data_IF_184992648724
#
_entry.id   IF_184992648724
#
_cell.length_a   1.000
_cell.length_b   1.000
_cell.length_c   1.000
_cell.angle_alpha   90.00
_cell.angle_beta   90.00
_cell.angle_gamma   90.00
#
_symmetry.space_group_name_H-M   'P 1'
#
loop_
_entity.id
_entity.type
_entity.pdbx_description
1 polymer ?
#
# COMPACT_ATOMS: atom_id res chain seq x y z
N UNK A 1 22.96 13.62 -3.41
CA UNK A 1 23.53 13.66 -2.02
C UNK A 1 24.37 14.42 -1.92
N UNK A 2 24.29 15.49 -1.17
CA UNK A 2 25.59 17.15 -1.46
C UNK A 2 26.60 15.98 -0.61
N UNK A 3 27.65 15.90 -1.55
CA UNK A 3 29.10 15.83 -0.72
C UNK A 3 29.71 16.51 -0.02
N UNK A 4 29.26 18.64 -0.03
CA UNK A 4 29.64 19.19 0.82
C UNK A 4 29.49 18.90 2.29
N UNK A 5 28.26 18.48 2.76
CA UNK A 5 28.00 18.68 4.35
C UNK A 5 28.51 17.70 4.97
N UNK A 6 28.92 16.26 4.74
CA UNK A 6 29.76 15.36 5.13
C UNK A 6 31.42 15.80 5.13
N UNK A 7 31.83 16.29 4.05
CA UNK A 7 32.95 16.91 3.69
C UNK A 7 33.31 17.56 5.04
N UNK A 8 32.45 18.73 5.41
CA UNK A 8 32.85 19.17 7.01
C UNK A 8 33.28 18.63 7.77
N UNK A 9 32.39 17.74 7.71
CA UNK A 9 32.84 16.76 9.42
C UNK A 9 33.83 15.97 9.28
N UNK A 10 34.56 15.30 7.90
CA UNK A 10 35.94 14.62 7.67
C UNK A 10 37.00 15.85 7.83
N UNK A 11 36.58 17.38 7.64
CA UNK A 11 37.81 17.86 7.51
C UNK A 11 38.12 18.04 9.39
N UNK A 12 36.70 18.76 9.71
CA UNK A 12 36.98 18.78 10.99
C UNK A 12 37.58 17.60 12.42
N UNK A 13 37.04 16.23 11.66
CA UNK A 13 37.85 15.31 12.46
C UNK A 13 39.41 15.14 11.89
N UNK A 14 39.63 15.50 10.46
CA UNK A 14 41.37 15.61 9.89
C UNK A 14 41.98 16.67 10.92
N UNK A 15 41.23 17.83 11.16
CA UNK A 15 41.90 19.33 11.40
C UNK A 15 42.51 18.81 12.93
N UNK A 16 41.51 18.32 13.60
CA UNK A 16 41.54 17.72 15.46
C UNK A 16 42.72 16.10 15.23
N UNK A 17 42.41 15.68 14.67
CA UNK A 17 43.89 14.57 14.76
C UNK A 17 45.56 15.23 14.46
N UNK A 18 45.44 16.08 13.09
CA UNK A 18 46.46 16.91 13.29
C UNK A 18 47.06 17.35 14.23
N UNK A 19 46.25 18.03 15.13
CA UNK A 19 46.28 19.25 16.55
C UNK A 19 46.75 17.85 17.65
N UNK A 20 46.62 16.69 17.21
CA UNK A 20 46.84 15.85 18.75
C UNK A 20 45.45 15.97 19.70
N UNK A 21 44.53 16.51 19.35
CA UNK A 21 43.15 16.50 20.05
C UNK A 21 42.37 15.47 20.52
N UNK A 22 42.10 14.77 21.17
CA UNK A 22 40.99 14.09 21.50
C UNK A 22 39.91 14.35 21.01
N UNK A 23 39.34 13.42 20.35
CA UNK A 23 38.18 13.27 19.70
C UNK A 23 37.25 13.35 20.75
N UNK A 24 36.07 13.42 20.76
CA UNK A 24 34.65 12.55 21.43
C UNK A 24 33.89 12.28 20.38
N UNK A 25 33.84 10.92 20.35
CA UNK A 25 33.18 10.32 19.48
C UNK A 25 31.57 10.39 19.61
N UNK A 26 31.23 10.89 20.61
CA UNK A 26 29.80 10.59 21.06
C UNK A 26 28.98 11.94 20.77
N UNK A 27 30.22 13.24 20.61
CA UNK A 27 29.42 14.41 20.34
C UNK A 27 29.52 14.50 18.65
N UNK A 28 30.82 13.50 18.13
CA UNK A 28 30.81 13.58 16.18
C UNK A 28 29.65 13.04 16.08
N UNK A 29 29.46 11.55 16.49
CA UNK A 29 28.47 10.75 16.02
C UNK A 29 26.65 11.71 16.30
N UNK A 30 26.76 12.36 17.69
CA UNK A 30 25.64 13.27 17.62
C UNK A 30 25.19 14.46 16.33
N UNK A 31 26.53 14.79 16.21
CA UNK A 31 26.59 15.66 15.23
C UNK A 31 26.07 15.35 13.59
N UNK A 32 26.51 14.01 13.49
CA UNK A 32 25.74 13.32 12.37
C UNK A 32 24.85 12.62 11.85
N UNK A 33 24.38 12.38 13.15
CA UNK A 33 22.97 12.09 13.12
C UNK A 33 21.82 13.17 12.86
N UNK A 34 22.31 14.16 14.04
CA UNK A 34 21.55 15.83 13.87
C UNK A 34 21.92 16.34 12.04
N UNK A 35 22.66 16.20 11.48
CA UNK A 35 22.71 16.20 10.34
C UNK A 35 22.12 15.47 9.06
N UNK A 36 22.04 14.23 9.26
CA UNK A 36 20.97 13.07 8.76
C UNK A 36 19.36 13.43 8.67
N UNK A 37 19.41 13.76 10.11
CA UNK A 37 17.67 14.25 10.14
C UNK A 37 17.32 15.62 9.37
N UNK A 38 18.69 16.62 9.37
CA UNK A 38 17.94 17.62 8.85
C UNK A 38 18.06 17.61 7.17
N UNK A 39 18.99 16.51 6.46
CA UNK A 39 18.61 16.19 5.14
C UNK A 39 17.64 15.17 5.04
N UNK A 40 17.12 14.16 6.18
CA UNK A 40 15.67 13.69 5.96
C UNK A 40 14.56 14.69 6.05
N UNK A 41 14.45 16.02 6.91
CA UNK A 41 13.41 16.71 5.93
C UNK A 41 13.46 17.66 5.11
N UNK A 42 14.93 17.93 4.63
CA UNK A 42 14.92 18.75 3.40
C UNK A 42 14.36 17.99 2.44
N UNK A 43 14.96 16.57 2.08
CA UNK A 43 14.50 15.80 1.04
C UNK A 43 12.39 15.52 1.29
N UNK A 44 12.18 15.21 2.47
CA UNK A 44 10.73 15.29 2.70
C UNK A 44 9.87 16.46 2.11
N UNK A 45 10.21 17.19 2.37
CA UNK A 45 10.32 18.71 2.03
C UNK A 45 10.16 19.06 0.47
N UNK A 46 11.10 18.89 -0.08
CA UNK A 46 11.00 18.51 -1.58
C UNK A 46 10.47 17.49 -2.35
N UNK A 47 10.03 16.31 -1.72
CA UNK A 47 9.13 15.92 -2.41
C UNK A 47 7.69 16.60 -2.03
N UNK A 48 7.43 16.90 -1.14
CA UNK A 48 5.91 17.42 -0.85
C UNK A 48 6.12 18.55 -1.67
N UNK A 49 6.71 19.23 -2.10
CA UNK A 49 6.26 20.25 -3.07
C UNK A 49 6.62 19.43 -4.71
N UNK A 50 7.27 18.80 -4.95
CA UNK A 50 6.95 18.14 -6.26
C UNK A 50 5.69 17.89 -6.27
N UNK A 51 5.14 16.72 -5.61
CA UNK A 51 3.60 16.63 -5.57
C UNK A 51 2.51 17.44 -5.83
N UNK A 52 2.57 18.69 -4.96
CA UNK A 52 1.96 19.91 -4.42
C UNK A 52 1.76 20.81 -6.15
N UNK A 53 3.39 20.45 -7.15
CA UNK A 53 2.79 20.85 -8.14
C UNK A 53 2.49 19.83 -9.01
N UNK A 54 2.69 18.87 -9.31
CA UNK A 54 1.49 18.07 -10.42
C UNK A 54 -0.03 18.18 -10.07
N UNK A 55 -0.04 17.82 -8.55
CA UNK A 55 -1.85 18.37 -8.46
C UNK A 55 -2.30 19.78 -8.77
N UNK A 56 -1.68 20.81 -9.02
CA UNK A 56 -1.65 22.08 -9.33
C UNK A 56 -1.93 21.85 -11.07
N UNK A 57 -0.63 21.27 -11.37
CA UNK A 57 -0.61 20.90 -12.81
C UNK A 57 -1.83 20.40 -13.46
N UNK A 58 -2.25 19.07 -12.84
CA UNK A 58 -3.43 18.30 -12.97
C UNK A 58 -4.76 19.47 -12.78
N UNK A 59 -4.97 20.37 -12.08
CA UNK A 59 -5.90 21.34 -11.76
C UNK A 59 -6.14 22.14 -12.78
N UNK A 60 -5.10 22.21 -13.49
CA UNK A 60 -5.55 23.19 -14.70
C UNK A 60 -5.20 22.68 -15.85
N UNK A 61 -5.35 20.88 -16.26
CA UNK A 61 -5.47 20.62 -17.77
C UNK A 61 -7.35 20.51 -17.38
N UNK A 62 -7.82 21.48 -18.51
CA UNK A 62 -8.94 21.90 -18.52
C UNK A 62 -10.03 20.74 -18.75
N UNK A 63 -11.15 21.09 -18.75
CA UNK A 63 -12.35 20.01 -18.83
C UNK A 63 -12.33 19.53 -20.14
N UNK A 64 -12.38 18.05 -20.60
CA UNK A 64 -12.44 17.69 -21.88
C UNK A 64 -14.24 17.43 -21.58
N UNK A 65 -14.56 18.41 -23.21
CA UNK A 65 -15.79 18.13 -23.68
C UNK A 65 -15.93 17.16 -25.14
N UNK A 66 -16.37 15.82 -24.97
CA UNK A 66 -16.50 15.31 -25.89
C UNK A 66 -17.83 15.39 -26.84
N UNK A 67 -17.36 15.87 -27.74
CA UNK A 67 -18.67 16.43 -29.15
C UNK A 67 -18.86 14.74 -29.88
N UNK A 68 -20.45 14.33 -29.03
CA UNK A 68 -20.59 12.87 -29.81
C UNK A 68 -21.97 13.67 -30.62
N UNK A 69 -22.00 13.19 -32.05
CA UNK A 69 -22.84 12.98 -32.94
C UNK A 69 -24.12 12.35 -32.27
N UNK A 70 -25.39 12.87 -32.28
CA UNK A 70 -26.08 11.85 -31.61
C UNK A 70 -27.15 11.18 -32.81
N UNK A 71 -27.31 9.79 -33.00
CA UNK A 71 -27.72 9.06 -34.35
C UNK A 71 -29.21 9.31 -34.12
N UNK A 72 -29.91 10.06 -33.30
CA UNK A 72 -31.45 9.90 -33.10
C UNK A 72 -31.99 10.79 -33.92
N UNK A 73 -31.05 12.53 -33.52
CA UNK A 73 -31.72 13.27 -34.44
C UNK A 73 -30.44 14.01 -35.50
N UNK A 74 -29.14 13.55 -35.25
CA UNK A 74 -28.35 14.09 -35.87
C UNK A 74 -27.60 15.29 -35.67
N UNK A 75 -27.87 15.69 -34.75
CA UNK A 75 -27.34 17.28 -34.22
C UNK A 75 -26.05 16.72 -32.95
N UNK A 76 -25.27 17.92 -33.01
CA UNK A 76 -23.66 17.46 -32.08
C UNK A 76 -24.47 18.18 -30.98
N UNK A 77 -24.11 17.52 -29.82
CA UNK A 77 -24.36 17.88 -28.07
C UNK A 77 -22.68 17.72 -27.89
N UNK A 78 -22.67 18.78 -27.33
CA UNK A 78 -21.79 18.49 -26.20
C UNK A 78 -21.65 18.18 -24.75
N UNK A 79 -21.39 16.97 -24.27
CA UNK A 79 -21.97 16.97 -22.66
C UNK A 79 -20.23 16.60 -22.12
N UNK A 80 -20.43 16.81 -21.10
CA UNK A 80 -18.81 16.70 -19.88
C UNK A 80 -18.91 15.07 -19.96
N UNK A 81 -17.83 14.18 -20.16
CA UNK A 81 -17.28 13.17 -20.46
C UNK A 81 -17.69 11.88 -19.43
N UNK A 82 -18.41 12.05 -18.72
CA UNK A 82 -18.68 10.89 -17.15
C UNK A 82 -19.82 10.75 -17.24
N UNK A 83 -21.03 11.29 -18.75
CA UNK A 83 -22.39 10.33 -19.00
C UNK A 83 -22.27 9.48 -20.19
N UNK A 84 -20.82 9.54 -20.63
CA UNK A 84 -21.44 8.89 -21.92
C UNK A 84 -21.56 7.22 -21.85
N UNK A 85 -21.76 6.71 -20.88
CA UNK A 85 -21.87 5.18 -20.74
C UNK A 85 -22.95 4.18 -20.70
N UNK A 86 -23.66 4.97 -21.54
CA UNK A 86 -25.06 3.90 -21.41
C UNK A 86 -25.40 3.53 -22.70
N UNK A 87 -24.64 2.34 -24.04
CA UNK A 87 -25.40 1.68 -24.95
C UNK A 87 -24.92 1.38 -25.45
N UNK A 88 -24.44 -0.24 -25.49
CA UNK A 88 -24.04 -0.68 -26.31
C UNK A 88 -23.83 -2.21 -25.55
N UNK A 89 -24.77 -3.48 -25.93
CA UNK A 89 -24.70 -4.64 -25.81
C UNK A 89 -25.33 -5.46 -27.39
N UNK A 90 -23.92 -5.79 -28.12
CA UNK A 90 -24.15 -6.55 -29.18
C UNK A 90 -23.71 -7.63 -28.95
N UNK A 91 -24.25 -8.93 -29.08
CA UNK A 91 -23.89 -10.41 -29.48
C UNK A 91 -23.01 -10.64 -30.18
N UNK A 92 -21.60 -11.40 -29.83
CA UNK A 92 -21.41 -11.92 -31.02
C UNK A 92 -20.95 -13.29 -30.42
N UNK A 93 -21.11 -14.39 -31.60
CA UNK A 93 -21.14 -15.72 -31.69
C UNK A 93 -19.24 -16.18 -31.08
N UNK A 94 -20.01 -17.26 -30.58
CA UNK A 94 -18.67 -18.36 -29.94
C UNK A 94 -18.65 -19.44 -30.57
N UNK A 95 -17.83 -19.56 -31.57
CA UNK A 95 -16.93 -20.63 -32.26
C UNK A 95 -15.55 -20.82 -32.98
N UNK A 96 -14.74 -20.73 -31.77
CA UNK A 96 -12.99 -21.17 -31.89
C UNK A 96 -12.92 -21.42 -31.23
N UNK A 97 -12.73 -22.11 -29.74
CA UNK A 97 -11.82 -21.93 -28.04
C UNK A 97 -11.71 -23.26 -27.53
N UNK A 98 -11.16 -24.96 -28.79
CA UNK A 98 -10.62 -25.72 -28.34
C UNK A 98 -9.31 -26.16 -28.96
N UNK A 99 -8.45 -24.93 -29.32
CA UNK A 99 -7.33 -25.08 -30.11
C UNK A 99 -6.20 -24.90 -28.88
N UNK A 100 -6.28 -23.87 -28.26
CA UNK A 100 -5.84 -23.40 -27.40
C UNK A 100 -5.36 -23.76 -26.03
N UNK A 101 -5.48 -25.19 -25.29
CA UNK A 101 -5.61 -25.87 -24.56
C UNK A 101 -4.58 -26.79 -23.71
N UNK A 102 -3.06 -26.54 -25.19
CA UNK A 102 -2.52 -28.08 -25.32
C UNK A 102 -1.25 -27.21 -24.91
N UNK A 103 -0.75 -26.09 -24.72
CA UNK A 103 0.58 -26.28 -24.48
C UNK A 103 0.76 -24.75 -23.66
N UNK A 104 1.03 -25.01 -22.21
CA UNK A 104 2.23 -24.25 -21.46
C UNK A 104 2.32 -25.12 -19.65
N UNK A 105 2.75 -25.96 -19.66
CA UNK A 105 3.49 -26.05 -18.66
C UNK A 105 5.01 -25.64 -18.30
N UNK A 106 4.84 -24.52 -18.22
CA UNK A 106 6.46 -23.81 -17.86
C UNK A 106 6.45 -22.47 -17.01
N UNK A 107 6.99 -22.86 -15.99
CA UNK A 107 7.65 -21.97 -14.62
C UNK A 107 7.06 -20.99 -14.67
N UNK A 108 6.54 -20.78 -13.75
CA UNK A 108 6.23 -19.61 -12.43
C UNK A 108 7.35 -18.06 -12.43
N UNK A 109 7.32 -17.89 -13.52
CA UNK A 109 8.26 -16.30 -13.47
C UNK A 109 7.77 -15.73 -14.51
N UNK A 110 6.45 -14.74 -14.30
CA UNK A 110 5.77 -14.29 -15.77
C UNK A 110 4.84 -12.56 -15.28
N UNK A 111 5.09 -12.58 -14.00
CA UNK A 111 4.25 -11.38 -13.20
C UNK A 111 4.91 -9.94 -13.56
N UNK A 112 6.59 -9.98 -13.34
CA UNK A 112 6.99 -8.97 -13.47
C UNK A 112 7.42 -8.19 -14.83
N UNK A 113 7.40 -8.79 -15.86
CA UNK A 113 7.60 -7.99 -17.22
C UNK A 113 6.55 -7.46 -17.45
N UNK A 114 5.27 -7.73 -17.57
CA UNK A 114 3.73 -7.09 -18.35
C UNK A 114 3.84 -5.84 -18.08
N UNK A 115 4.35 -5.61 -16.75
CA UNK A 115 3.65 -4.19 -16.23
C UNK A 115 4.82 -3.49 -16.33
N UNK A 116 5.88 -3.56 -16.07
CA UNK A 116 7.10 -2.69 -16.39
C UNK A 116 6.59 -2.52 -18.16
N UNK A 117 6.39 -2.85 -19.05
CA UNK A 117 6.22 -2.65 -20.79
C UNK A 117 4.89 -2.17 -20.18
N UNK A 118 4.01 -2.48 -20.11
CA UNK A 118 2.54 -1.42 -20.51
C UNK A 118 2.94 -0.27 -19.62
N UNK A 119 3.04 0.39 -18.87
CA UNK A 119 3.55 1.31 -17.82
C UNK A 119 4.70 2.36 -18.86
N UNK A 120 5.35 1.86 -19.57
CA UNK A 120 6.39 2.10 -20.77
C UNK A 120 5.37 2.58 -22.31
N UNK A 121 4.83 1.64 -22.58
CA UNK A 121 4.22 2.09 -23.58
C UNK A 121 2.94 2.71 -23.73
N UNK A 122 2.41 2.98 -22.40
CA UNK A 122 1.28 4.32 -22.39
C UNK A 122 1.97 5.71 -21.75
N UNK A 123 3.21 5.40 -21.30
CA UNK A 123 4.37 7.20 -21.35
C UNK A 123 5.07 6.97 -22.11
N UNK A 124 4.88 5.98 -23.30
CA UNK A 124 5.42 6.84 -24.93
C UNK A 124 4.80 6.88 -25.75
N UNK A 125 3.73 6.75 -25.67
CA UNK A 125 2.19 6.52 -27.02
C UNK A 125 2.65 5.43 -27.69
N UNK A 126 3.00 4.39 -27.35
CA UNK A 126 3.50 3.37 -28.12
C UNK A 126 2.29 2.25 -28.29
N UNK A 127 1.77 2.17 -29.18
CA UNK A 127 1.05 0.87 -29.53
C UNK A 127 2.03 -0.30 -29.49
N UNK A 128 1.00 -2.08 -29.22
CA UNK A 128 1.25 -2.70 -29.24
C UNK A 128 2.46 -3.31 -29.99
N UNK A 129 2.33 -3.24 -31.00
CA UNK A 129 3.07 -3.44 -32.33
C UNK A 129 4.55 -2.47 -32.75
N UNK A 130 4.11 -1.17 -32.15
CA UNK A 130 5.31 0.01 -32.10
C UNK A 130 6.49 -1.03 -32.10
N UNK A 131 7.65 -0.56 -32.89
CA UNK A 131 9.06 -0.80 -32.19
C UNK A 131 9.46 -0.19 -31.05
N UNK A 132 10.36 -0.21 -29.97
CA UNK A 132 10.53 0.00 -28.95
C UNK A 132 11.97 0.78 -29.21
N UNK A 133 12.20 1.87 -28.85
CA UNK A 133 13.37 2.71 -29.07
C UNK A 133 14.64 1.80 -28.16
N UNK A 134 15.96 1.83 -28.76
CA UNK A 134 17.15 1.11 -28.32
C UNK A 134 17.09 1.46 -26.93
N UNK A 135 16.90 2.82 -26.35
CA UNK A 135 17.11 3.08 -24.50
C UNK A 135 16.33 2.55 -23.88
N UNK A 136 15.10 2.18 -24.60
CA UNK A 136 14.04 1.70 -23.86
C UNK A 136 13.86 0.03 -23.67
N UNK A 137 14.41 -0.74 -24.73
CA UNK A 137 15.00 -1.97 -24.92
C UNK A 137 16.16 -1.93 -23.97
N UNK A 138 16.56 -1.07 -23.68
CA UNK A 138 18.44 -1.16 -22.62
C UNK A 138 17.62 -0.81 -21.49
N UNK A 139 16.92 0.29 -20.78
CA UNK A 139 16.35 -0.03 -19.94
C UNK A 139 15.36 -1.19 -19.39
N UNK A 140 14.65 -1.89 -20.32
CA UNK A 140 14.02 -2.87 -19.93
C UNK A 140 14.90 -3.86 -19.62
N UNK A 141 15.97 -4.20 -20.01
CA UNK A 141 17.14 -5.26 -19.74
C UNK A 141 17.69 -4.93 -19.00
N UNK A 142 18.50 -3.73 -18.02
CA UNK A 142 18.95 -3.13 -16.96
C UNK A 142 17.94 -4.09 -15.86
N UNK A 143 16.99 -3.28 -16.15
CA UNK A 143 15.82 -3.79 -15.25
C UNK A 143 15.61 -5.48 -14.66
N UNK A 144 15.49 -6.02 -16.08
CA UNK A 144 15.86 -7.10 -16.19
C UNK A 144 16.74 -8.10 -15.93
N UNK A 145 18.00 -7.16 -15.79
CA UNK A 145 18.90 -8.21 -15.07
C UNK A 145 19.12 -7.65 -13.70
N UNK A 146 18.48 -6.13 -13.10
CA UNK A 146 18.67 -6.29 -11.53
C UNK A 146 17.61 -7.42 -11.16
N UNK A 147 16.86 -7.71 -11.78
CA UNK A 147 15.68 -8.81 -11.08
C UNK A 147 16.90 -10.08 -10.30
N UNK A 148 18.00 -10.17 -11.38
CA UNK A 148 18.76 -11.63 -10.76
C UNK A 148 18.68 -11.06 -9.37
N UNK A 149 18.80 -10.14 -8.91
CA UNK A 149 19.12 -9.96 -7.46
C UNK A 149 18.28 -10.47 -6.89
N UNK A 150 17.01 -10.84 -7.17
CA UNK A 150 15.92 -11.70 -6.32
C UNK A 150 16.29 -12.91 -6.25
N UNK A 151 17.10 -13.50 -6.64
CA UNK A 151 17.40 -15.25 -6.82
C UNK A 151 18.31 -14.99 -5.55
N UNK A 152 19.35 -13.99 -5.13
CA UNK A 152 19.89 -13.91 -3.27
C UNK A 152 18.47 -13.72 -2.30
N UNK A 153 17.23 -13.60 -3.11
CA UNK A 153 16.37 -13.75 -1.71
C UNK A 153 15.83 -15.22 -1.14
N UNK A 154 16.39 -15.26 -0.03
CA UNK A 154 15.95 -16.75 1.05
C UNK A 154 14.75 -15.72 1.51
N UNK A 155 13.76 -16.72 1.28
CA UNK A 155 12.10 -16.99 1.82
C UNK A 155 11.82 -18.00 2.74
N UNK A 156 12.22 -17.47 3.78
CA UNK A 156 11.48 -18.68 5.09
C UNK A 156 10.51 -19.23 4.41
N UNK A 157 10.44 -20.92 4.67
CA UNK A 157 9.20 -21.66 4.05
C UNK A 157 8.10 -22.48 4.87
N UNK A 158 9.01 -22.23 6.26
CA UNK A 158 8.50 -23.03 7.63
C UNK A 158 8.19 -21.95 8.30
N UNK A 159 6.77 -22.25 9.37
CA UNK A 159 6.46 -21.45 10.63
C UNK A 159 7.57 -21.85 11.42
N UNK A 160 7.82 -20.62 12.34
CA UNK A 160 8.42 -21.03 13.46
C UNK A 160 6.96 -21.71 14.63
N UNK A 161 7.45 -22.65 15.79
CA UNK A 161 6.55 -23.16 16.02
C UNK A 161 5.14 -21.95 16.93
N UNK A 162 5.57 -20.92 17.04
CA UNK A 162 5.42 -19.36 17.63
C UNK A 162 4.99 -18.72 16.73
N UNK A 163 5.14 -18.69 15.27
CA UNK A 163 5.42 -17.58 14.17
C UNK A 163 3.47 -17.56 13.64
N UNK A 164 3.67 -16.07 12.98
CA UNK A 164 2.29 -15.69 12.58
C UNK A 164 1.96 -15.57 11.48
N UNK A 165 0.87 -16.05 10.63
CA UNK A 165 1.22 -16.18 9.42
C UNK A 165 0.32 -14.88 9.15
N UNK A 166 0.51 -13.78 8.25
CA UNK A 166 -0.59 -12.82 7.29
C UNK A 166 -0.89 -12.76 6.09
N UNK A 167 -1.82 -12.73 6.59
CA UNK A 167 -2.29 -12.76 4.61
C UNK A 167 -3.19 -11.14 4.48
N UNK A 168 -2.68 -10.68 3.16
CA UNK A 168 -3.93 -9.18 2.98
C UNK A 168 -4.18 -9.45 1.80
N UNK A 169 -5.37 -9.26 1.65
CA UNK A 169 -5.74 -9.29 0.41
C UNK A 169 -6.56 -7.90 0.17
N UNK A 170 -6.66 -7.78 -1.63
CA UNK A 170 -7.53 -6.32 -2.16
C UNK A 170 -7.89 -7.15 -3.06
N UNK A 171 -9.25 -5.94 -3.40
CA UNK A 171 -10.13 -6.49 -4.64
C UNK A 171 -10.25 -5.30 -5.17
N UNK A 172 -10.38 -4.96 -6.60
CA UNK A 172 -10.91 -4.05 -7.40
C UNK A 172 -12.27 -4.59 -8.14
N UNK A 173 -12.71 -3.38 -9.12
CA UNK A 173 -13.55 -4.75 -9.54
C UNK A 173 -13.36 -5.56 -10.84
N UNK A 174 -12.04 -5.35 -11.25
CA UNK A 174 -11.87 -6.59 -12.41
C UNK A 174 -10.86 -7.58 -11.60
N UNK A 175 -10.17 -7.39 -10.58
CA UNK A 175 -9.36 -8.08 -10.09
C UNK A 175 -9.16 -8.51 -8.69
N UNK A 176 -8.71 -9.13 -7.79
CA UNK A 176 -7.81 -9.37 -6.60
C UNK A 176 -6.23 -9.65 -6.43
N UNK A 177 -6.10 -9.15 -5.63
CA UNK A 177 -4.95 -9.46 -5.31
C UNK A 177 -4.39 -10.45 -3.76
N UNK A 178 -3.74 -11.14 -3.14
CA UNK A 178 -3.07 -11.20 -1.92
C UNK A 178 -1.85 -11.66 -1.66
N UNK A 179 -1.14 -11.21 -0.49
CA UNK A 179 -0.05 -11.63 -0.23
C UNK A 179 0.34 -12.17 1.12
N UNK A 180 1.32 -12.75 1.25
CA UNK A 180 1.07 -13.84 2.64
C UNK A 180 2.79 -13.65 3.14
N UNK A 181 2.59 -12.92 4.45
CA UNK A 181 3.91 -12.86 5.17
C UNK A 181 3.55 -14.18 5.96
N UNK A 182 5.10 -14.64 6.51
CA UNK A 182 5.33 -15.34 7.49
C UNK A 182 6.52 -14.69 8.41
N UNK A 183 5.82 -14.44 9.80
CA UNK A 183 7.02 -13.83 10.82
C UNK A 183 7.49 -11.82 9.88
N UNK A 184 6.70 -11.57 9.48
CA UNK A 184 7.00 -10.43 9.01
C UNK A 184 7.46 -10.33 7.49
N UNK A 185 8.14 -11.61 7.07
CA UNK A 185 8.89 -12.50 5.46
C UNK A 185 7.63 -12.12 4.54
N UNK A 186 7.53 -11.23 3.56
CA UNK A 186 6.84 -11.77 2.33
C UNK A 186 7.09 -13.27 1.88
N UNK A 187 6.32 -14.07 1.89
CA UNK A 187 6.64 -15.32 1.08
C UNK A 187 5.96 -15.46 -0.15
N UNK A 188 4.86 -15.27 -0.65
CA UNK A 188 4.13 -15.26 -1.83
C UNK A 188 3.22 -13.98 -1.69
N UNK A 189 2.84 -13.83 -3.14
CA UNK A 189 1.83 -12.54 -3.65
C UNK A 189 1.43 -13.06 -5.04
N UNK A 190 0.19 -12.70 -5.15
CA UNK A 190 -0.31 -13.07 -6.52
C UNK A 190 -1.36 -12.06 -6.95
N UNK A 191 -1.73 -11.38 -8.02
CA UNK A 191 -3.05 -11.10 -8.02
C UNK A 191 -3.80 -11.68 -9.34
N UNK A 192 -5.09 -11.82 -9.67
CA UNK A 192 -5.80 -12.15 -10.69
C UNK A 192 -7.27 -11.87 -11.10
N UNK A 193 -7.51 -12.26 -12.15
CA UNK A 193 -8.78 -11.26 -12.33
C UNK A 193 -10.31 -11.78 -11.64
N UNK A 194 -11.12 -11.15 -11.15
CA UNK A 194 -12.30 -11.15 -10.26
C UNK A 194 -12.93 -11.97 -11.03
N UNK A 195 -13.65 -13.53 -10.30
CA UNK A 195 -14.55 -14.25 -10.82
C UNK A 195 -15.93 -13.40 -9.91
N UNK A 196 -16.89 -12.82 -10.17
CA UNK A 196 -18.15 -12.34 -10.42
C UNK A 196 -18.06 -10.91 -9.26
N UNK A 197 -19.02 -10.61 -8.79
CA UNK A 197 -18.87 -9.29 -7.66
C UNK A 197 -19.23 -10.13 -6.21
N UNK A 198 -18.32 -10.39 -5.39
CA UNK A 198 -17.34 -10.97 -4.44
C UNK A 198 -19.05 -10.42 -3.05
N UNK A 199 -19.46 -9.16 -3.38
CA UNK A 199 -20.75 -9.17 -1.97
C UNK A 199 -21.93 -10.57 -1.52
N UNK A 200 -21.74 -11.24 -2.19
CA UNK A 200 -22.66 -12.36 -2.31
C UNK A 200 -21.96 -13.21 -1.14
N UNK A 201 -20.70 -13.11 -1.02
CA UNK A 201 -19.86 -14.66 -0.84
C UNK A 201 -19.44 -14.25 0.81
N UNK A 202 -19.80 -12.46 1.47
CA UNK A 202 -19.56 -12.50 2.41
C UNK A 202 -19.63 -13.56 3.38
N UNK A 203 -20.53 -13.89 3.84
CA UNK A 203 -20.66 -15.04 4.88
C UNK A 203 -20.27 -16.37 4.32
N UNK A 204 -20.13 -16.71 3.36
CA UNK A 204 -18.93 -18.07 3.25
C UNK A 204 -17.75 -17.71 3.34
N UNK A 205 -17.43 -16.17 3.25
CA UNK A 205 -15.84 -16.21 3.60
C UNK A 205 -15.95 -16.15 4.91
N UNK A 206 -16.54 -15.94 5.87
CA UNK A 206 -16.85 -15.57 7.57
C UNK A 206 -16.76 -16.58 8.45
N UNK A 207 -17.56 -17.66 7.52
CA UNK A 207 -17.74 -19.11 8.34
C UNK A 207 -16.61 -19.66 7.96
N UNK A 208 -16.08 -19.61 6.70
CA UNK A 208 -14.26 -19.97 6.36
C UNK A 208 -13.53 -19.87 7.35
N UNK A 209 -12.88 -18.60 7.62
CA UNK A 209 -12.43 -17.69 8.31
C UNK A 209 -13.02 -18.28 9.94
N UNK A 210 -14.16 -18.23 10.64
CA UNK A 210 -14.13 -18.55 11.56
C UNK A 210 -13.79 -20.34 12.19
N UNK A 211 -13.91 -21.02 11.16
CA UNK A 211 -13.63 -22.73 11.07
C UNK A 211 -12.35 -22.71 11.18
N UNK A 212 -11.53 -21.37 10.11
CA UNK A 212 -10.25 -21.70 10.48
C UNK A 212 -9.25 -21.17 11.37
N UNK A 213 -9.67 -20.44 12.42
CA UNK A 213 -9.79 -19.50 13.30
C UNK A 213 -8.72 -18.55 12.84
N UNK A 214 -8.97 -17.77 11.91
CA UNK A 214 -8.64 -16.47 10.67
C UNK A 214 -9.21 -15.13 11.43
N UNK A 215 -8.13 -14.29 12.62
CA UNK A 215 -8.66 -13.06 12.39
C UNK A 215 -9.12 -12.04 11.25
N UNK A 216 -9.78 -11.23 10.76
CA UNK A 216 -10.21 -10.61 10.01
C UNK A 216 -9.80 -9.00 10.47
N UNK A 217 -8.79 -8.12 9.68
CA UNK A 217 -8.72 -7.10 10.37
C UNK A 217 -8.75 -6.05 8.98
N UNK A 218 -9.31 -5.24 8.89
CA UNK A 218 -9.79 -3.85 7.83
C UNK A 218 -7.96 -2.79 8.06
N UNK A 219 -7.69 -3.11 7.00
CA UNK A 219 -6.46 -2.02 6.73
C UNK A 219 -6.82 -0.98 5.62
N UNK A 220 -6.18 0.41 5.83
CA UNK A 220 -6.44 1.05 4.66
C UNK A 220 -5.76 1.06 3.70
N UNK A 221 -6.24 1.38 2.18
CA UNK A 221 -4.80 0.87 0.83
C UNK A 221 -3.86 1.66 0.72
N UNK A 222 -3.48 2.86 1.74
CA UNK A 222 -2.35 3.18 2.16
C UNK A 222 -1.11 2.33 2.61
N UNK A 223 -1.40 1.42 3.51
CA UNK A 223 -1.21 0.53 4.31
C UNK A 223 -1.22 -0.98 3.34
N UNK A 224 -1.72 -1.09 2.73
CA UNK A 224 -1.86 -3.01 2.09
C UNK A 224 -0.99 -2.56 1.15
N UNK A 225 -0.21 -4.05 1.64
CA UNK A 225 0.93 -4.42 0.53
C UNK A 225 0.42 -4.36 -0.52
N UNK A 226 -0.98 -5.31 -0.70
CA UNK A 226 -1.17 -6.03 -1.82
C UNK A 226 -1.52 -5.04 -2.86
N UNK A 227 -2.12 -3.73 -2.57
CA UNK A 227 -2.22 -2.64 -3.38
C UNK A 227 -1.28 -2.52 -4.43
N UNK A 228 0.15 -2.60 -4.22
CA UNK A 228 1.50 -2.10 -4.89
C UNK A 228 1.40 -3.66 -5.84
N UNK A 229 1.31 -4.60 -5.30
CA UNK A 229 0.96 -5.74 -5.93
C UNK A 229 -0.34 -5.95 -7.25
N UNK A 230 -1.30 -5.41 -6.79
CA UNK A 230 -2.18 -5.25 -8.14
C UNK A 230 -2.32 -4.27 -8.38
N UNK A 231 -1.69 -2.88 -8.39
CA UNK A 231 -1.48 -1.74 -9.60
C UNK A 231 -0.14 -2.06 -9.93
N UNK A 232 0.78 -2.73 -9.61
CA UNK A 232 2.15 -3.19 -9.97
C UNK A 232 3.20 -1.90 -9.15
N UNK A 233 4.25 -2.35 -8.59
CA UNK A 233 5.02 -1.42 -8.23
C UNK A 233 6.50 -1.78 -9.00
N UNK A 234 7.63 -1.14 -9.09
CA UNK A 234 8.71 -0.83 -9.65
C UNK A 234 9.55 -1.66 -9.22
N UNK A 235 10.97 -2.19 -9.87
CA UNK A 235 12.01 -3.54 -8.93
C UNK A 235 12.98 -2.06 -7.98
N UNK A 236 12.80 -0.77 -8.14
CA UNK A 236 13.48 -0.42 -7.20
C UNK A 236 12.06 0.48 -6.24
N UNK A 237 10.85 0.62 -6.36
CA UNK A 237 9.77 0.55 -5.14
C UNK A 237 9.76 -0.21 -4.15
N UNK A 238 9.96 -1.21 -5.07
CA UNK A 238 10.01 -2.81 -3.84
C UNK A 238 11.16 -2.53 -3.53
N UNK A 239 12.17 -2.51 -3.96
CA UNK A 239 13.42 -2.34 -2.68
C UNK A 239 13.61 -1.46 -1.95
N UNK A 240 13.02 -0.09 -2.30
CA UNK A 240 13.34 0.65 -0.98
C UNK A 240 11.95 0.78 0.02
N UNK A 241 10.58 -0.07 -0.31
CA UNK A 241 9.53 0.05 0.55
C UNK A 241 9.81 -1.34 1.28
N UNK A 242 10.84 -1.57 1.01
CA UNK A 242 11.18 -3.33 1.78
C UNK A 242 10.07 -3.89 2.15
N UNK A 243 9.27 -4.11 0.91
CA UNK A 243 7.89 -5.18 1.33
C UNK A 243 8.23 -6.61 1.36
N UNK A 244 9.42 -7.27 1.19
CA UNK A 244 9.82 -8.17 1.94
C UNK A 244 10.01 -8.40 3.62
N UNK A 245 10.25 -6.98 4.11
CA UNK A 245 10.68 -6.93 5.74
C UNK A 245 9.48 -5.76 5.80
N UNK A 246 8.62 -6.26 5.71
CA UNK A 246 7.04 -5.03 6.45
C UNK A 246 7.28 -5.62 8.00
N UNK A 247 7.62 -4.65 9.14
CA UNK A 247 7.36 -4.36 10.71
C UNK A 247 6.62 -4.72 10.59
N UNK A 248 4.99 -5.61 10.82
CA UNK A 248 3.45 -6.16 10.98
C UNK A 248 2.99 -5.23 12.51
N UNK A 249 4.00 -5.30 13.37
CA UNK A 249 3.74 -4.74 14.18
C UNK A 249 3.21 -3.03 14.41
N UNK A 250 4.38 -2.52 13.78
CA UNK A 250 4.15 -1.34 13.17
C UNK A 250 3.23 -1.07 12.12
N UNK A 251 2.59 -1.80 11.36
CA UNK A 251 1.46 -1.41 10.28
C UNK A 251 0.06 -1.68 11.41
N UNK A 252 0.26 -3.05 12.54
CA UNK A 252 -0.56 -2.76 12.91
C UNK A 252 -0.94 -1.81 13.98
N UNK A 253 0.17 -1.26 14.56
CA UNK A 253 0.16 -0.22 15.25
C UNK A 253 -0.66 1.21 14.96
N UNK A 254 -0.88 1.38 13.52
CA UNK A 254 -1.51 2.19 12.41
C UNK A 254 -2.65 2.07 12.74
N UNK A 255 -3.19 1.06 13.08
CA UNK A 255 -4.63 0.62 12.72
C UNK A 255 -5.56 1.45 14.14
N UNK A 256 -4.76 1.93 15.17
CA UNK A 256 -5.22 2.09 16.28
C UNK A 256 -5.35 4.37 15.92
N UNK A 257 -5.09 4.75 15.19
CA UNK A 257 -4.71 6.21 14.73
C UNK A 257 -6.56 6.70 14.38
N UNK A 258 -7.30 5.66 13.87
CA UNK A 258 -8.78 6.39 13.64
C UNK A 258 -9.95 6.59 14.93
N UNK A 259 -9.14 5.63 16.59
CA UNK A 259 -10.24 5.53 16.75
C UNK A 259 -9.77 6.50 18.34
N UNK A 260 -10.88 7.61 18.56
CA UNK A 260 -10.76 8.98 19.49
C UNK A 260 -11.52 7.72 20.83
N UNK A 261 -10.96 7.95 21.75
CA UNK A 261 -11.25 7.16 23.07
C UNK A 261 -11.60 8.61 24.08
N UNK A 262 -12.73 8.44 24.90
CA UNK A 262 -13.17 9.90 25.84
C UNK A 262 -13.39 9.09 27.21
N UNK A 263 -12.93 9.87 28.29
CA UNK A 263 -13.90 8.84 29.71
C UNK A 263 -14.40 10.29 29.89
N UNK A 264 -15.76 9.95 30.19
CA UNK A 264 -17.15 10.81 31.51
C UNK A 264 -17.40 10.47 32.40
N UNK A 265 -17.95 11.57 33.27
CA UNK A 265 -18.19 11.15 34.32
C UNK A 265 -17.52 11.76 35.94
N UNK A 266 -17.99 11.49 37.12
CA UNK A 266 -18.49 9.77 37.44
C UNK A 266 -19.99 10.50 37.06
N UNK A 267 -21.01 9.47 37.01
CA UNK A 267 -22.29 9.03 36.75
C UNK A 267 -22.73 8.21 38.15
N UNK A 268 -23.47 8.59 38.17
CA UNK A 268 -24.62 8.12 39.57
C UNK A 268 -25.47 7.00 39.30
N UNK A 269 -25.51 6.14 39.59
CA UNK A 269 -26.31 4.67 38.99
C UNK A 269 -26.83 4.73 40.14
N UNK A 270 -28.30 4.10 39.78
CA UNK A 270 -29.70 4.11 40.69
C UNK A 270 -29.54 3.37 42.03
N UNK A 271 -28.70 2.41 41.73
CA UNK A 271 -27.40 1.85 43.24
C UNK A 271 -27.11 2.57 44.08
N UNK A 272 -27.12 4.11 43.82
CA UNK A 272 -26.19 5.08 44.42
C UNK A 272 -24.48 4.47 44.11
N UNK A 273 -24.02 3.45 43.51
CA UNK A 273 -22.43 3.48 42.81
C UNK A 273 -22.56 4.67 41.87
N UNK A 274 -21.35 4.69 41.97
CA UNK A 274 -20.17 5.92 41.20
C UNK A 274 -19.59 4.61 39.82
N UNK A 275 -19.62 5.56 38.77
CA UNK A 275 -19.52 4.81 37.64
C UNK A 275 -19.09 5.89 36.53
N UNK A 276 -18.05 5.39 35.55
CA UNK A 276 -17.79 6.17 34.18
C UNK A 276 -18.36 5.57 32.84
N UNK A 277 -18.72 6.78 32.26
CA UNK A 277 -18.60 6.34 30.92
C UNK A 277 -17.27 6.93 30.22
N UNK A 278 -16.82 5.65 29.17
CA UNK A 278 -15.83 5.08 28.10
C UNK A 278 -17.14 5.80 26.63
N UNK A 279 -16.37 6.61 26.01
CA UNK A 279 -16.88 6.19 24.54
C UNK A 279 -15.81 6.48 23.68
N UNK A 280 -15.96 5.66 22.63
CA UNK A 280 -14.99 4.95 22.04
C UNK A 280 -15.84 5.37 20.54
N UNK A 281 -15.07 6.53 19.45
CA UNK A 281 -15.10 6.73 18.18
C UNK A 281 -14.27 6.14 17.17
N UNK A 282 -14.88 5.31 16.19
CA UNK A 282 -14.41 5.27 14.61
C UNK A 282 -14.36 6.45 13.80
N UNK A 283 -13.17 7.38 13.73
CA UNK A 283 -13.30 8.40 12.68
C UNK A 283 -13.38 7.83 11.15
N UNK A 284 -13.58 6.88 10.83
CA UNK A 284 -13.76 6.10 9.87
C UNK A 284 -14.84 5.46 9.67
N UNK A 285 -15.56 4.70 9.87
CA UNK A 285 -16.98 4.22 10.26
C UNK A 285 -17.81 5.33 10.84
N UNK A 286 -17.49 6.61 12.04
CA UNK A 286 -18.45 7.05 12.23
C UNK A 286 -19.21 6.10 13.30
N UNK A 287 -18.46 5.17 13.59
CA UNK A 287 -19.22 3.92 14.78
C UNK A 287 -19.17 4.71 15.83
N UNK A 288 -19.93 5.02 17.20
CA UNK A 288 -19.57 5.38 18.52
C UNK A 288 -20.28 3.94 19.52
N UNK A 289 -19.26 3.50 20.13
CA UNK A 289 -19.41 2.73 21.26
C UNK A 289 -19.52 3.15 22.86
N UNK A 290 -20.35 3.44 23.30
CA UNK A 290 -20.11 3.89 25.20
C UNK A 290 -20.21 2.84 25.56
N UNK A 291 -19.35 2.61 26.86
CA UNK A 291 -19.35 1.53 27.96
C UNK A 291 -19.64 2.01 28.94
N UNK A 292 -20.03 1.57 30.08
CA UNK A 292 -20.04 2.14 31.36
C UNK A 292 -18.95 1.64 32.53
N UNK A 293 -18.15 2.04 32.67
CA UNK A 293 -16.59 1.50 33.89
C UNK A 293 -17.39 1.61 34.97
N UNK A 294 -16.88 0.79 35.66
CA UNK A 294 -17.13 0.36 37.25
C UNK A 294 -16.14 1.24 37.60
N UNK A 295 -14.74 1.62 37.76
CA UNK A 295 -13.86 2.81 37.77
C UNK A 295 -13.02 3.02 37.21
N UNK A 296 -12.22 3.91 36.97
CA UNK A 296 -10.70 4.26 36.35
C UNK A 296 -9.62 3.53 36.44
N UNK A 297 -9.40 1.91 36.99
CA UNK A 297 -8.22 1.70 36.96
C UNK A 297 -7.73 1.02 35.34
N UNK A 298 -6.54 0.92 35.36
CA UNK A 298 -5.80 0.85 34.01
C UNK A 298 -6.23 -0.46 33.48
N UNK A 299 -6.81 -1.69 34.10
CA UNK A 299 -7.00 -3.16 34.18
C UNK A 299 -8.46 -3.19 33.47
N UNK A 300 -9.43 -2.12 33.76
CA UNK A 300 -10.81 -1.85 33.56
C UNK A 300 -10.32 -1.33 31.73
N UNK A 301 -10.12 -0.40 31.70
CA UNK A 301 -10.21 0.30 30.69
C UNK A 301 -9.16 -0.88 29.81
N UNK A 302 -7.53 -1.72 29.74
CA UNK A 302 -7.94 -1.80 28.89
C UNK A 302 -8.02 -3.42 28.75
N UNK A 303 -9.05 -4.49 29.61
CA UNK A 303 -10.11 -4.80 29.20
C UNK A 303 -11.29 -4.52 28.38
N UNK A 304 -11.83 -3.30 28.52
CA UNK A 304 -12.98 -2.65 27.93
C UNK A 304 -12.44 -2.43 26.40
N UNK A 305 -11.47 -1.86 26.01
CA UNK A 305 -10.33 -1.86 25.03
C UNK A 305 -10.32 -2.88 24.41
N UNK A 306 -10.35 -4.27 24.64
CA UNK A 306 -9.82 -5.45 24.09
C UNK A 306 -11.36 -5.69 23.68
N UNK A 307 -12.38 -5.93 24.61
CA UNK A 307 -13.39 -6.52 24.34
C UNK A 307 -14.42 -5.63 23.18
N UNK A 308 -13.85 -4.41 22.31
CA UNK A 308 -13.77 -3.38 21.49
C UNK A 308 -14.08 -3.98 20.45
N UNK A 309 -12.81 -5.31 20.08
CA UNK A 309 -12.84 -5.52 18.76
C UNK A 309 -13.02 -6.84 18.46
N UNK A 310 -13.67 -7.44 19.75
CA UNK A 310 -14.69 -8.78 19.76
C UNK A 310 -15.92 -8.85 19.67
#
# INVERSE_FOLDING_TARGET
MDSAKFGNIKQMINMKLSKGEDIDYESVKKDILNQAAELAIEEESRATNSINLEIHKAKHRKSFYCACKCRRCGNNHSHPTNKCFHLKKKKHDTTSNEAFKRNQQINCVKIGNSNVRFKQLNTHNLNWDDRMDDSLVQDVNDKRCALTVLSNVRLKRRLNENGEMFCFCDASFDSYGYVMYLDGDLIYGKSRVAPKPVARRLLSILTIGSNCNVRFRHISGRHNPTDLILRGCSPAQYMVQRIWKIDLLRLLKFAFENILIDVFGPLVLRNNQKAYGLMTVCRSTKATRIRVLENLRKDCLFEVLLNLWY
#
